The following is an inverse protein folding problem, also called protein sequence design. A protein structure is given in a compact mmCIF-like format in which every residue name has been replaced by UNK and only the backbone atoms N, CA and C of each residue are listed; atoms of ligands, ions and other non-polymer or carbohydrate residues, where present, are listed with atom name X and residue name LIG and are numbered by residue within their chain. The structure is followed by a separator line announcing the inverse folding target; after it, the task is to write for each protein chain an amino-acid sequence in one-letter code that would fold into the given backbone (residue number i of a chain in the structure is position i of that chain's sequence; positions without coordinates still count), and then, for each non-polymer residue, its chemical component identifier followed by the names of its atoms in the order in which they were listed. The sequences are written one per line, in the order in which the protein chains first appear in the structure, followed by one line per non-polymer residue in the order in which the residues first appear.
data_IF_286417932710
#
_entry.id   IF_286417932710
#
_cell.length_a   1.000
_cell.length_b   1.000
_cell.length_c   1.000
_cell.angle_alpha   90.00
_cell.angle_beta   90.00
_cell.angle_gamma   90.00
#
_symmetry.space_group_name_H-M   'P 1'
#
loop_
_entity.id
_entity.type
_entity.pdbx_description
1 polymer ?
#
# COMPACT_ATOMS: atom_id res chain seq x y z
N UNK A 1 46.56 -25.32 -26.35
CA UNK A 1 47.11 -25.25 -25.02
C UNK A 1 45.74 -24.57 -24.95
N UNK A 2 45.02 -24.27 -23.76
CA UNK A 2 43.71 -23.48 -23.61
C UNK A 2 43.94 -22.64 -22.78
N UNK A 3 43.56 -21.11 -23.46
CA UNK A 3 43.59 -19.81 -22.48
C UNK A 3 42.54 -19.73 -21.58
N UNK A 4 42.43 -20.40 -20.35
CA UNK A 4 41.14 -19.98 -19.49
C UNK A 4 41.89 -18.89 -18.80
N UNK A 5 41.63 -17.58 -19.46
CA UNK A 5 41.60 -16.62 -18.39
C UNK A 5 40.39 -15.48 -18.99
N UNK A 6 40.28 -14.70 -17.40
CA UNK A 6 39.10 -13.89 -17.67
C UNK A 6 37.71 -13.77 -18.01
N UNK A 7 37.02 -14.89 -17.19
CA UNK A 7 35.32 -14.68 -17.29
C UNK A 7 35.04 -13.43 -15.72
N UNK A 8 36.04 -13.06 -15.42
CA UNK A 8 36.02 -12.08 -14.24
C UNK A 8 36.44 -10.63 -15.06
N UNK A 9 34.54 -10.12 -15.60
CA UNK A 9 34.83 -8.64 -15.55
C UNK A 9 34.83 -7.56 -13.79
N UNK A 10 35.81 -6.90 -13.88
CA UNK A 10 36.13 -6.09 -13.14
C UNK A 10 35.87 -6.44 -11.55
N UNK A 11 35.96 -7.90 -11.05
CA UNK A 11 36.28 -8.13 -9.60
C UNK A 11 35.02 -8.57 -9.64
N UNK A 12 33.82 -9.14 -10.76
CA UNK A 12 32.81 -9.62 -10.56
C UNK A 12 32.48 -11.27 -10.93
N UNK A 13 32.58 -12.19 -10.10
CA UNK A 13 32.36 -13.56 -10.68
C UNK A 13 31.16 -13.92 -10.95
N UNK A 14 31.21 -13.72 -12.51
CA UNK A 14 29.53 -14.00 -13.44
C UNK A 14 29.14 -15.49 -13.15
N UNK A 15 30.43 -16.67 -12.62
CA UNK A 15 29.68 -17.77 -12.55
C UNK A 15 29.27 -17.85 -10.83
N UNK A 16 29.43 -16.86 -9.98
CA UNK A 16 28.90 -17.20 -8.75
C UNK A 16 27.18 -16.45 -8.89
N UNK A 17 27.35 -15.53 -10.01
CA UNK A 17 26.15 -14.83 -10.33
C UNK A 17 25.12 -15.23 -10.26
N UNK A 18 25.57 -15.80 -11.63
CA UNK A 18 24.50 -17.04 -12.34
C UNK A 18 24.36 -18.03 -11.54
N UNK A 19 24.69 -18.87 -10.51
CA UNK A 19 24.76 -19.61 -9.69
C UNK A 19 23.42 -18.96 -8.30
N UNK A 20 24.03 -17.58 -7.79
CA UNK A 20 23.12 -17.35 -7.22
C UNK A 20 21.70 -16.78 -7.65
N UNK A 21 21.68 -16.13 -8.81
CA UNK A 21 20.33 -16.15 -9.71
C UNK A 21 19.41 -17.11 -9.72
N UNK A 22 20.17 -18.57 -10.51
CA UNK A 22 19.83 -20.04 -10.68
C UNK A 22 18.29 -20.31 -9.48
N UNK A 23 19.09 -19.75 -8.17
CA UNK A 23 18.26 -19.83 -6.78
C UNK A 23 17.48 -19.20 -6.56
N UNK A 24 17.79 -17.86 -6.80
CA UNK A 24 16.57 -16.95 -6.70
C UNK A 24 15.56 -17.00 -7.83
N UNK A 25 15.58 -17.80 -8.90
CA UNK A 25 14.53 -18.19 -9.73
C UNK A 25 13.64 -19.12 -9.26
N UNK A 26 14.05 -19.94 -8.31
CA UNK A 26 13.00 -21.07 -7.49
C UNK A 26 11.94 -20.36 -6.77
N UNK A 27 13.18 -19.54 -5.75
CA UNK A 27 12.32 -18.56 -4.96
C UNK A 27 11.43 -17.59 -5.21
N UNK A 28 11.59 -16.88 -6.41
CA UNK A 28 10.89 -15.99 -7.47
C UNK A 28 9.42 -16.63 -7.51
N UNK A 29 9.53 -17.92 -8.03
CA UNK A 29 8.05 -19.01 -8.48
C UNK A 29 7.76 -19.05 -7.32
N UNK A 30 7.93 -19.50 -6.58
CA UNK A 30 7.22 -19.77 -4.84
C UNK A 30 6.38 -18.81 -4.51
N UNK A 31 7.23 -17.33 -4.51
CA UNK A 31 6.91 -16.33 -4.01
C UNK A 31 5.27 -15.68 -4.99
N UNK A 32 5.67 -15.96 -6.75
CA UNK A 32 4.66 -15.87 -7.21
C UNK A 32 3.22 -16.71 -7.34
N UNK A 33 3.80 -17.97 -6.44
CA UNK A 33 2.37 -18.58 -6.40
C UNK A 33 1.91 -18.72 -5.10
N UNK A 34 2.34 -18.29 -4.37
CA UNK A 34 2.19 -18.17 -2.96
C UNK A 34 1.29 -16.50 -2.74
N UNK A 35 1.65 -16.02 -4.08
CA UNK A 35 0.95 -14.06 -4.08
C UNK A 35 -0.43 -14.63 -4.77
N UNK A 36 -0.49 -15.77 -6.11
CA UNK A 36 -2.00 -15.88 -7.21
C UNK A 36 -2.87 -15.93 -6.50
N UNK A 37 -2.93 -16.36 -5.42
CA UNK A 37 -3.93 -17.37 -4.52
C UNK A 37 -4.45 -16.19 -3.32
N UNK A 38 -3.97 -15.30 -3.07
CA UNK A 38 -4.20 -14.20 -1.79
C UNK A 38 -5.18 -13.35 -2.64
N UNK A 39 -5.15 -12.98 -3.14
CA UNK A 39 -6.27 -12.15 -3.67
C UNK A 39 -7.26 -12.55 -4.34
N UNK A 40 -7.47 -13.54 -4.03
CA UNK A 40 -9.29 -14.29 -5.05
C UNK A 40 -10.46 -13.63 -3.35
N UNK A 41 -10.19 -14.40 -2.03
CA UNK A 41 -10.86 -14.07 -1.30
C UNK A 41 -11.32 -12.51 -0.85
N UNK A 42 -10.54 -11.81 -1.39
CA UNK A 42 -10.98 -10.21 -1.43
C UNK A 42 -11.64 -9.54 -2.61
N UNK A 43 -11.09 -10.53 -3.45
CA UNK A 43 -12.17 -9.47 -4.96
C UNK A 43 -13.52 -9.93 -4.99
N UNK A 44 -13.95 -10.94 -4.68
CA UNK A 44 -15.29 -10.82 -4.38
C UNK A 44 -16.14 -9.80 -3.42
N UNK A 45 -15.73 -10.12 -2.12
CA UNK A 45 -15.89 -8.64 -0.90
C UNK A 45 -15.57 -7.12 -2.10
N UNK A 46 -14.40 -7.23 -2.61
CA UNK A 46 -14.14 -5.57 -3.48
C UNK A 46 -15.44 -5.41 -3.99
N UNK A 47 -15.87 -6.52 -5.38
CA UNK A 47 -16.78 -6.29 -5.99
C UNK A 47 -17.94 -5.99 -5.34
N UNK A 48 -18.10 -6.65 -4.63
CA UNK A 48 -19.83 -6.55 -3.60
C UNK A 48 -19.75 -5.09 -2.64
N UNK A 49 -18.11 -4.39 -2.40
CA UNK A 49 -18.52 -3.09 -2.04
C UNK A 49 -18.61 -2.01 -3.22
N UNK A 50 -17.96 -2.17 -4.13
CA UNK A 50 -17.74 -1.02 -5.32
C UNK A 50 -18.78 -1.37 -5.84
N UNK A 51 -20.25 -2.68 -5.96
CA UNK A 51 -21.40 -2.39 -6.71
C UNK A 51 -22.56 -1.71 -5.56
N UNK A 52 -22.20 -2.01 -4.28
CA UNK A 52 -23.09 -1.16 -3.13
C UNK A 52 -22.62 0.23 -3.41
N UNK A 53 -21.34 0.64 -3.24
CA UNK A 53 -21.16 2.31 -3.73
C UNK A 53 -21.55 2.99 -4.67
N UNK A 54 -21.84 2.17 -5.74
CA UNK A 54 -22.51 2.59 -6.93
C UNK A 54 -24.01 2.86 -6.84
N UNK A 55 -24.60 1.38 -6.33
CA UNK A 55 -25.83 1.48 -6.16
C UNK A 55 -26.18 2.90 -5.22
N UNK A 56 -25.84 3.03 -3.88
CA UNK A 56 -25.62 4.23 -3.01
C UNK A 56 -25.94 5.62 -4.18
N UNK A 57 -24.36 5.51 -4.48
CA UNK A 57 -24.19 6.73 -5.54
C UNK A 57 -25.72 6.90 -6.06
N UNK A 58 -26.06 6.20 -7.23
CA UNK A 58 -27.31 6.27 -7.57
C UNK A 58 -28.68 6.69 -7.36
N UNK A 59 -28.62 6.02 -5.75
CA UNK A 59 -29.60 6.62 -5.29
C UNK A 59 -29.93 7.59 -4.37
N UNK A 60 -28.48 9.30 -4.65
CA UNK A 60 -28.77 10.44 -4.00
C UNK A 60 -29.38 11.22 -5.14
N UNK A 61 -30.63 11.80 -4.48
CA UNK A 61 -31.47 12.66 -5.23
C UNK A 61 -30.47 13.68 -5.24
N UNK A 62 -30.64 14.28 -6.88
CA UNK A 62 -29.48 15.73 -7.27
C UNK A 62 -30.22 16.96 -6.48
N UNK A 63 -31.51 16.54 -5.89
CA UNK A 63 -32.18 18.10 -5.62
C UNK A 63 -31.67 18.23 -4.18
N UNK A 64 -31.14 17.11 -3.43
CA UNK A 64 -30.72 16.92 -1.99
C UNK A 64 -29.51 17.43 -1.55
N UNK A 65 -28.88 17.60 -2.77
CA UNK A 65 -27.51 18.09 -2.67
C UNK A 65 -27.34 19.49 -2.18
N UNK A 66 -26.35 19.70 -1.27
CA UNK A 66 -26.57 21.15 -1.26
C UNK A 66 -25.84 22.11 -2.32
N UNK A 67 -26.49 23.08 -2.42
CA UNK A 67 -25.80 24.11 -4.32
C UNK A 67 -24.47 24.24 -3.75
N UNK A 68 -23.73 24.02 -4.88
CA UNK A 68 -22.61 24.59 -5.12
C UNK A 68 -22.36 25.97 -4.98
N UNK A 69 -21.06 26.62 -4.59
CA UNK A 69 -20.61 28.07 -4.44
C UNK A 69 -21.41 28.60 -5.90
N UNK A 70 -21.94 30.04 -5.43
CA UNK A 70 -22.92 30.54 -6.35
C UNK A 70 -21.42 30.96 -7.24
N UNK A 71 -21.44 30.41 -8.48
CA UNK A 71 -20.19 31.27 -10.19
C UNK A 71 -19.52 29.87 -10.87
N UNK A 72 -18.85 30.59 -11.85
CA UNK A 72 -17.99 29.87 -12.47
C UNK A 72 -17.20 28.98 -11.77
N UNK A 73 -17.16 27.59 -12.21
CA UNK A 73 -16.12 26.46 -11.24
C UNK A 73 -14.77 27.12 -11.32
N UNK A 74 -14.33 27.84 -9.88
CA UNK A 74 -12.80 27.85 -10.39
C UNK A 74 -11.90 26.76 -9.73
N UNK A 75 -11.57 26.07 -10.72
CA UNK A 75 -10.82 25.67 -11.08
C UNK A 75 -9.23 25.49 -10.05
N UNK A 76 -9.01 26.45 -10.01
CA UNK A 76 -7.69 27.02 -9.12
C UNK A 76 -7.74 26.40 -8.27
N UNK A 77 -9.24 26.66 -6.95
CA UNK A 77 -9.66 26.59 -6.48
C UNK A 77 -9.67 24.83 -6.04
N UNK A 78 -10.11 24.11 -7.03
CA UNK A 78 -10.15 22.76 -6.97
C UNK A 78 -8.40 22.19 -7.20
N UNK A 79 -7.61 22.47 -8.02
CA UNK A 79 -6.23 22.68 -7.73
C UNK A 79 -5.43 22.48 -6.24
N UNK A 80 -6.07 23.73 -5.63
CA UNK A 80 -5.63 23.98 -4.42
C UNK A 80 -6.11 23.36 -3.68
N UNK A 81 -7.31 23.04 -3.75
CA UNK A 81 -7.85 21.70 -2.31
C UNK A 81 -7.49 20.38 -2.41
N UNK A 82 -7.34 20.12 -3.98
CA UNK A 82 -6.61 18.64 -4.43
C UNK A 82 -5.29 18.55 -3.77
N UNK A 83 -4.74 19.63 -4.21
CA UNK A 83 -3.34 19.80 -3.57
C UNK A 83 -3.42 19.54 -2.50
N UNK A 84 -4.15 20.41 -1.48
CA UNK A 84 -3.59 20.24 0.11
C UNK A 84 -4.29 19.27 0.70
N UNK A 85 -5.32 18.22 0.02
CA UNK A 85 -5.10 16.95 -0.12
C UNK A 85 -4.69 16.08 0.07
N UNK A 86 -4.10 16.06 -1.47
CA UNK A 86 -2.38 15.33 -1.47
C UNK A 86 -1.43 15.50 -1.14
N UNK A 87 -1.39 16.92 -0.13
CA UNK A 87 -0.05 17.13 0.85
C UNK A 87 -0.18 17.04 2.22
N UNK A 88 -1.91 16.72 2.22
CA UNK A 88 -1.48 15.70 3.47
C UNK A 88 -0.50 15.05 4.13
N UNK A 89 0.27 14.73 4.82
CA UNK A 89 1.13 14.63 5.07
C UNK A 89 1.81 13.33 5.08
N UNK A 90 1.94 12.81 3.09
CA UNK A 90 2.48 11.81 3.06
C UNK A 90 3.48 12.07 2.25
N UNK A 91 4.76 11.95 3.30
CA UNK A 91 6.35 12.49 2.95
C UNK A 91 6.65 11.79 2.24
N UNK A 92 7.55 12.69 1.22
CA UNK A 92 8.17 12.65 0.02
C UNK A 92 8.86 11.38 -0.05
N UNK A 93 8.76 10.59 1.12
CA UNK A 93 9.82 8.98 1.28
C UNK A 93 8.86 7.53 1.00
N UNK A 94 9.26 6.79 1.32
CA UNK A 94 8.60 5.37 1.27
C UNK A 94 7.72 5.70 3.15
N UNK A 95 6.60 4.94 2.30
CA UNK A 95 5.41 5.20 3.19
C UNK A 95 5.77 4.34 4.33
N UNK A 96 6.11 4.63 5.62
CA UNK A 96 6.18 3.75 6.94
C UNK A 96 5.25 3.06 7.42
N UNK A 97 4.76 1.34 6.93
CA UNK A 97 3.12 0.87 7.24
C UNK A 97 4.04 0.33 9.04
N UNK A 98 3.40 0.19 10.05
CA UNK A 98 3.62 -0.20 11.38
C UNK A 98 2.51 -1.41 11.61
N UNK A 99 2.79 -2.51 11.32
CA UNK A 99 1.63 -3.26 12.04
C UNK A 99 1.35 -3.90 13.82
N UNK A 100 0.04 -3.25 14.19
CA UNK A 100 0.14 -2.98 15.92
C UNK A 100 -0.58 -4.49 16.36
N UNK A 101 -0.68 -5.22 17.34
CA UNK A 101 -1.54 -5.89 17.80
C UNK A 101 -1.85 -5.64 19.27
N UNK A 102 -2.97 -5.32 19.45
CA UNK A 102 -3.89 -5.56 20.72
C UNK A 102 -2.90 -6.12 21.78
N UNK A 103 -2.72 -7.94 21.10
CA UNK A 103 -2.17 -8.28 22.46
C UNK A 103 -0.72 -8.18 22.76
N UNK A 104 -0.33 -7.17 22.25
CA UNK A 104 1.20 -6.17 22.99
C UNK A 104 1.25 -5.65 24.30
N UNK A 105 2.00 -5.64 25.25
CA UNK A 105 2.11 -4.62 26.00
C UNK A 105 1.89 -3.27 25.70
N UNK A 106 0.75 -2.46 26.89
CA UNK A 106 0.87 -1.52 26.20
C UNK A 106 2.12 -0.29 26.45
N UNK A 107 2.77 -0.52 27.01
CA UNK A 107 4.30 0.12 26.63
C UNK A 107 4.89 0.39 25.40
N UNK A 108 5.01 -1.14 24.42
CA UNK A 108 5.51 -1.07 23.49
C UNK A 108 4.19 -0.68 22.64
N UNK A 109 3.08 -0.89 22.56
CA UNK A 109 1.66 -0.01 21.47
C UNK A 109 2.64 1.15 21.55
N UNK A 110 2.00 2.20 23.16
CA UNK A 110 2.32 3.47 23.16
C UNK A 110 3.26 4.23 22.14
N UNK A 111 4.69 3.27 22.47
CA UNK A 111 5.67 3.57 22.01
C UNK A 111 6.36 3.13 20.42
N UNK A 112 5.13 2.15 19.75
CA UNK A 112 5.18 1.71 18.42
C UNK A 112 4.26 3.04 17.44
N UNK A 113 3.03 3.50 18.69
CA UNK A 113 2.33 4.55 17.68
C UNK A 113 3.37 5.68 17.64
N UNK A 114 3.65 6.12 18.79
CA UNK A 114 4.38 7.59 18.62
C UNK A 114 5.74 7.44 17.46
N UNK A 115 6.23 6.55 17.64
CA UNK A 115 7.55 6.74 16.50
C UNK A 115 7.12 6.41 15.38
N UNK A 116 5.58 5.65 14.89
CA UNK A 116 5.35 5.50 13.57
C UNK A 116 4.43 7.01 13.23
N UNK A 117 3.89 8.00 14.17
CA UNK A 117 3.40 9.53 13.81
C UNK A 117 4.25 9.94 13.71
N UNK A 118 5.55 10.45 14.45
CA UNK A 118 6.47 11.11 14.25
C UNK A 118 6.93 10.58 13.09
N UNK A 119 7.43 9.90 12.34
CA UNK A 119 7.69 9.54 11.07
C UNK A 119 6.70 9.58 9.82
N UNK A 120 5.63 10.08 10.13
CA UNK A 120 4.79 10.28 8.86
C UNK A 120 4.20 8.82 8.39
N UNK A 121 4.39 7.89 9.32
CA UNK A 121 3.72 6.61 8.72
C UNK A 121 2.39 6.20 9.50
N UNK A 122 2.11 5.12 8.85
CA UNK A 122 0.55 4.80 8.95
C UNK A 122 0.34 3.68 10.17
N UNK A 123 -0.68 3.34 11.13
CA UNK A 123 -0.51 1.78 12.64
C UNK A 123 -1.33 1.07 11.66
N UNK A 124 -1.55 0.20 11.69
CA UNK A 124 -2.30 -0.70 11.10
C UNK A 124 -2.62 -1.81 12.37
N UNK A 125 -4.16 -1.53 13.00
CA UNK A 125 -4.53 -2.61 14.31
C UNK A 125 -4.91 -3.91 13.35
N UNK A 126 -4.47 -4.83 13.67
CA UNK A 126 -4.44 -6.36 13.77
C UNK A 126 -5.36 -6.84 15.10
N UNK A 127 -6.97 -7.35 15.16
CA UNK A 127 -7.29 -7.61 15.94
C UNK A 127 -8.43 -7.11 16.59
N UNK A 128 -9.26 -5.67 16.01
CA UNK A 128 -10.52 -5.33 16.01
C UNK A 128 -11.83 -6.79 15.55
N UNK A 129 -12.14 -7.23 16.35
CA UNK A 129 -12.95 -8.07 15.86
C UNK A 129 -14.44 -6.81 16.44
N UNK A 130 -14.81 -6.91 15.08
CA UNK A 130 -16.61 -6.58 14.67
C UNK A 130 -17.19 -6.58 15.76
N UNK A 131 -17.48 -5.79 16.66
CA UNK A 131 -18.62 -6.16 17.50
C UNK A 131 -19.76 -4.17 17.16
N UNK A 132 -20.20 -4.63 16.15
CA UNK A 132 -21.18 -3.51 15.59
C UNK A 132 -22.60 -4.42 16.42
N UNK A 133 -22.89 -3.47 17.21
CA UNK A 133 -24.24 -3.90 17.94
C UNK A 133 -25.29 -2.69 17.38
#
# INVERSE_FOLDING_TARGET
MSRTAAQTVEGLDIKQVLARGTGQAADAEDFVRGLTGKGDPVKAEAEAVAAKGRAAAASINPSELPAGPPGPIDFDAILKGAAANASAPLGEGPLLVAFASLSMPEASLSRLIADTARAGGIVVFRGMSTVVT
#
